data_IF_054903432389
#
_entry.id   IF_054903432389
#
_cell.length_a   1.000
_cell.length_b   1.000
_cell.length_c   1.000
_cell.angle_alpha   90.00
_cell.angle_beta   90.00
_cell.angle_gamma   90.00
#
_symmetry.space_group_name_H-M   'P 1'
#
loop_
_entity.id
_entity.type
_entity.pdbx_description
1 polymer ?
#
# COMPACT_ATOMS: atom_id res chain seq x y z
N UNK A 1 6.36 -6.07 14.97
CA UNK A 1 5.71 -6.08 13.91
C UNK A 1 5.82 -4.57 13.49
N UNK A 2 5.15 -3.89 14.62
CA UNK A 2 5.05 -2.49 14.33
C UNK A 2 6.45 -1.89 14.22
N UNK A 3 7.31 -2.14 14.84
CA UNK A 3 8.85 -1.69 15.38
C UNK A 3 9.36 -1.79 13.78
N UNK A 4 8.78 -3.47 13.07
CA UNK A 4 9.54 -3.65 11.80
C UNK A 4 9.26 -2.93 10.52
N UNK A 5 7.97 -2.58 10.61
CA UNK A 5 7.39 -1.86 9.34
C UNK A 5 8.15 -0.08 9.64
N UNK A 6 8.13 0.32 10.86
CA UNK A 6 8.77 1.51 10.90
C UNK A 6 10.15 1.33 10.69
N UNK A 7 10.90 0.69 10.44
CA UNK A 7 12.10 0.51 10.22
C UNK A 7 12.34 0.55 8.37
N UNK A 8 11.32 -0.81 7.92
CA UNK A 8 11.47 -0.83 6.38
C UNK A 8 10.64 0.75 6.14
N UNK A 9 9.50 1.47 6.53
CA UNK A 9 9.45 2.67 6.10
C UNK A 9 10.37 3.73 5.84
N UNK A 10 11.45 3.61 7.03
CA UNK A 10 12.44 4.66 7.31
C UNK A 10 13.59 4.70 5.98
N UNK A 11 13.82 3.32 5.87
CA UNK A 11 14.76 2.97 4.82
C UNK A 11 14.64 3.17 3.21
N UNK A 12 13.18 3.21 2.95
CA UNK A 12 12.83 3.33 1.86
C UNK A 12 12.18 5.08 1.66
N UNK A 13 12.07 5.69 2.85
CA UNK A 13 12.47 7.27 2.24
C UNK A 13 13.95 7.77 2.60
N UNK A 14 14.86 7.31 3.23
CA UNK A 14 16.20 7.52 2.78
C UNK A 14 16.81 6.93 1.49
N UNK A 15 15.80 6.31 0.57
CA UNK A 15 16.66 5.54 -0.35
C UNK A 15 15.99 6.57 -1.68
N UNK A 16 15.73 7.49 -1.62
CA UNK A 16 14.31 8.28 -2.65
C UNK A 16 14.32 10.01 -2.35
N UNK A 17 15.37 9.96 -1.47
CA UNK A 17 15.45 11.44 -1.05
C UNK A 17 14.66 12.07 -1.11
N UNK A 18 13.18 11.38 -0.37
CA UNK A 18 12.04 12.19 0.27
C UNK A 18 12.17 12.99 1.02
N UNK A 19 11.71 14.52 0.87
CA UNK A 19 11.75 15.62 1.96
C UNK A 19 12.12 14.64 3.38
N UNK A 20 12.90 15.03 4.43
CA UNK A 20 12.43 14.59 5.85
C UNK A 20 11.09 15.20 6.17
N UNK A 21 10.30 14.19 5.85
CA UNK A 21 8.75 14.03 6.58
C UNK A 21 9.16 13.40 7.91
N UNK A 22 8.80 15.10 8.61
CA UNK A 22 9.36 15.15 10.25
C UNK A 22 7.98 14.11 10.72
N UNK A 23 7.11 13.64 10.21
CA UNK A 23 6.36 12.46 10.76
C UNK A 23 5.48 12.15 9.70
N UNK A 24 5.51 11.01 9.04
CA UNK A 24 4.43 10.07 7.82
C UNK A 24 3.22 9.48 8.64
N UNK A 25 2.59 10.30 8.74
CA UNK A 25 1.10 9.89 8.71
C UNK A 25 0.27 8.83 7.69
N UNK A 26 0.31 7.46 7.83
CA UNK A 26 -0.30 6.99 6.82
C UNK A 26 -1.10 5.33 7.29
N UNK A 27 -1.23 4.43 6.81
CA UNK A 27 -1.88 3.32 6.19
C UNK A 27 -1.08 2.41 6.12
N UNK A 28 -1.15 0.96 6.68
CA UNK A 28 -0.47 -0.19 6.24
C UNK A 28 -1.58 -1.18 5.00
N UNK A 29 -1.67 -1.12 3.67
CA UNK A 29 -2.05 -1.78 3.12
C UNK A 29 -1.82 -3.35 2.74
N UNK A 30 -2.14 -3.96 2.90
CA UNK A 30 -2.43 -5.29 2.74
C UNK A 30 -2.84 -6.07 1.02
N UNK A 31 -1.91 -6.38 0.88
CA UNK A 31 -2.88 -7.42 -0.65
C UNK A 31 -2.25 -8.66 -0.74
N UNK A 32 -3.12 -9.63 -0.94
CA UNK A 32 -2.40 -11.08 -1.05
C UNK A 32 -2.64 -11.69 -2.48
N UNK A 33 -1.72 -12.14 -2.78
CA UNK A 33 -0.99 -12.26 -4.38
C UNK A 33 -2.07 -13.27 -4.74
N UNK A 34 -2.61 -14.36 -3.93
CA UNK A 34 -3.23 -15.41 -4.16
C UNK A 34 -5.14 -15.28 -4.49
N UNK A 35 -5.25 -13.80 -4.30
CA UNK A 35 -6.83 -13.62 -4.00
C UNK A 35 -7.04 -12.60 -5.31
N UNK A 36 -6.31 -12.45 -6.45
CA UNK A 36 -6.32 -11.37 -7.47
C UNK A 36 -7.11 -11.45 -8.35
N UNK A 37 -8.09 -11.16 -9.07
CA UNK A 37 -8.55 -11.59 -10.18
C UNK A 37 -8.43 -10.97 -11.42
N UNK A 38 -7.51 -10.06 -11.56
CA UNK A 38 -6.39 -9.41 -12.83
C UNK A 38 -7.55 -9.08 -13.46
N UNK A 39 -8.60 -8.30 -13.05
CA UNK A 39 -9.85 -7.62 -13.89
C UNK A 39 -9.40 -6.12 -14.60
N UNK A 40 -8.45 -5.84 -14.29
CA UNK A 40 -7.97 -4.26 -13.94
C UNK A 40 -8.82 -3.29 -14.01
N UNK A 41 -9.76 -3.75 -12.92
CA UNK A 41 -10.61 -2.37 -12.53
C UNK A 41 -10.14 -1.17 -11.67
N UNK A 42 -9.36 -2.02 -10.65
CA UNK A 42 -8.44 -1.10 -9.87
C UNK A 42 -7.88 0.21 -10.61
N UNK A 43 -7.10 -0.53 -11.70
CA UNK A 43 -5.87 0.42 -12.33
C UNK A 43 -7.15 1.31 -13.35
N UNK A 44 -8.02 0.92 -13.77
CA UNK A 44 -8.23 1.93 -14.63
C UNK A 44 -9.65 3.17 -13.48
N UNK A 45 -9.95 2.61 -12.41
CA UNK A 45 -10.58 3.96 -11.69
C UNK A 45 -9.71 4.66 -10.67
N UNK A 46 -8.22 3.74 -10.24
CA UNK A 46 -7.06 4.79 -9.58
C UNK A 46 -6.13 5.47 -10.37
N UNK A 47 -6.55 5.56 -11.59
CA UNK A 47 -5.38 6.42 -12.68
C UNK A 47 -3.89 5.53 -12.91
N UNK A 48 -3.90 4.11 -12.32
CA UNK A 48 -2.94 3.29 -12.90
C UNK A 48 -1.88 3.43 -11.06
N UNK A 49 -2.47 3.75 -10.14
CA UNK A 49 -2.52 3.96 -8.50
C UNK A 49 -1.88 2.07 -8.23
N UNK A 50 -3.23 1.75 -8.25
CA UNK A 50 -3.39 0.19 -8.44
C UNK A 50 -3.06 -0.23 -10.08
N UNK A 51 -2.35 -1.26 -10.09
CA UNK A 51 -2.32 -1.60 -11.26
C UNK A 51 -3.62 -2.63 -11.34
N UNK A 52 -3.07 -3.44 -12.64
CA UNK A 52 -3.90 -4.59 -12.96
C UNK A 52 -3.87 -5.96 -12.22
N UNK A 53 -2.93 -5.93 -11.34
CA UNK A 53 -2.69 -6.75 -10.56
C UNK A 53 -3.44 -6.08 -8.81
N UNK A 54 -4.08 -5.41 -8.67
CA UNK A 54 -4.42 -5.11 -7.85
C UNK A 54 -2.97 -4.48 -6.75
N UNK A 55 -1.83 -4.19 -7.37
CA UNK A 55 -0.72 -3.77 -6.73
C UNK A 55 -0.46 -2.57 -6.93
N UNK A 56 0.09 -1.73 -5.52
CA UNK A 56 0.31 0.00 -5.73
C UNK A 56 1.82 -0.18 -6.38
N UNK A 57 1.97 0.98 -6.30
CA UNK A 57 3.42 1.73 -7.29
C UNK A 57 4.32 1.00 -6.37
N UNK A 58 5.39 0.44 -6.81
CA UNK A 58 6.68 -0.45 -6.14
C UNK A 58 7.32 0.46 -5.01
N UNK A 59 7.11 1.58 -5.25
CA UNK A 59 7.80 3.13 -4.09
C UNK A 59 6.62 2.97 -2.86
N UNK A 60 5.79 2.43 -2.42
CA UNK A 60 5.05 2.09 -1.28
C UNK A 60 5.40 0.65 -0.43
N UNK A 61 6.21 0.08 -1.50
CA UNK A 61 6.11 -1.93 -0.88
C UNK A 61 7.19 -1.64 0.26
N UNK A 62 6.56 -1.79 1.32
CA UNK A 62 7.66 -2.06 2.42
C UNK A 62 7.99 -3.60 2.83
N UNK A 63 7.15 -4.72 2.47
CA UNK A 63 7.71 -6.31 2.95
C UNK A 63 7.02 -7.09 2.45
N UNK A 64 7.17 -8.10 2.08
CA UNK A 64 6.49 -9.19 1.15
C UNK A 64 6.75 -10.31 2.46
N UNK A 65 5.67 -11.51 2.75
CA UNK A 65 6.01 -12.78 3.56
C UNK A 65 6.25 -14.12 2.83
N UNK A 66 5.72 -13.55 1.28
CA UNK A 66 5.72 -15.08 0.61
C UNK A 66 4.28 -15.16 0.32
N UNK A 67 3.38 -14.39 0.90
CA UNK A 67 1.78 -14.59 0.73
C UNK A 67 1.27 -13.17 0.53
N UNK A 68 1.69 -11.93 1.51
CA UNK A 68 0.88 -10.76 1.23
C UNK A 68 2.27 -10.03 1.21
N UNK A 69 1.72 -8.88 0.30
CA UNK A 69 2.28 -7.84 -0.05
C UNK A 69 2.13 -6.52 0.54
N UNK A 70 3.09 -5.94 1.59
CA UNK A 70 2.54 -5.16 2.90
C UNK A 70 2.96 -3.30 2.05
N UNK A 71 2.38 -2.26 1.73
CA UNK A 71 2.41 -1.01 1.28
C UNK A 71 2.32 -0.39 2.54
N UNK A 72 2.63 0.75 2.63
CA UNK A 72 2.66 1.72 2.96
C UNK A 72 2.21 2.83 2.25
N UNK A 73 0.67 3.32 2.69
CA UNK A 73 -0.02 4.49 1.95
C UNK A 73 0.35 5.82 2.77
N UNK A 74 0.46 6.91 1.98
CA UNK A 74 0.64 8.18 3.19
C UNK A 74 -1.03 8.47 3.11
N UNK A 75 -1.47 9.18 4.29
CA UNK A 75 -2.81 9.76 4.24
C UNK A 75 -3.65 10.48 2.96
N UNK A 76 -2.59 11.36 2.40
CA UNK A 76 -3.23 11.56 1.21
C UNK A 76 -3.32 10.74 0.01
N UNK A 77 -3.25 9.57 0.48
CA UNK A 77 -3.40 8.63 -0.87
C UNK A 77 -4.27 7.99 -0.11
N UNK A 78 -5.08 7.61 0.53
CA UNK A 78 -5.80 6.84 1.08
C UNK A 78 -7.17 6.40 0.37
N UNK A 79 -7.65 7.80 0.05
CA UNK A 79 -9.33 7.90 -0.49
C UNK A 79 -8.69 7.78 -1.63
N UNK A 80 -7.53 7.14 -2.55
CA UNK A 80 -8.18 6.44 -4.29
C UNK A 80 -7.55 4.48 -3.49
N UNK A 81 -6.90 4.88 -2.51
CA UNK A 81 -7.12 2.91 -2.11
C UNK A 81 -7.92 2.58 -1.66
N UNK A 82 -8.83 3.17 -1.44
CA UNK A 82 -10.53 3.21 -0.55
C UNK A 82 -11.15 2.97 -1.69
N UNK A 83 -10.82 3.54 -2.72
CA UNK A 83 -11.57 3.32 -4.05
C UNK A 83 -10.82 1.85 -4.28
N UNK A 84 -9.94 1.11 -4.71
CA UNK A 84 -9.61 0.20 -5.04
C UNK A 84 -10.02 -0.83 -4.21
N UNK A 85 -10.14 -0.77 -2.97
CA UNK A 85 -10.31 -1.80 -1.47
C UNK A 85 -11.74 -1.98 -1.90
N UNK A 86 -12.80 -0.74 -2.55
CA UNK A 86 -14.41 -0.99 -2.57
C UNK A 86 -14.32 -2.02 -4.03
N UNK A 87 -13.79 -1.50 -5.07
CA UNK A 87 -13.65 -2.46 -6.37
C UNK A 87 -13.23 -3.93 -6.27
N UNK A 88 -12.26 -4.16 -5.25
CA UNK A 88 -11.43 -5.17 -5.05
C UNK A 88 -12.61 -6.07 -5.01
N UNK A 89 -13.67 -6.67 -5.57
CA UNK A 89 -14.22 -7.78 -5.45
C UNK A 89 -13.76 -9.23 -4.97
N UNK A 90 -12.94 -9.42 -4.99
CA UNK A 90 -12.23 -10.61 -4.18
C UNK A 90 -11.35 -10.58 -2.94
N UNK A 91 -11.50 -9.25 -2.52
CA UNK A 91 -11.17 -9.19 -0.92
C UNK A 91 -9.26 -9.46 -1.41
N UNK A 92 -8.71 -9.03 -2.35
CA UNK A 92 -7.70 -8.99 -2.72
C UNK A 92 -6.42 -7.72 -1.77
N UNK A 93 -7.17 -6.73 -1.73
CA UNK A 93 -6.94 -5.69 -0.92
C UNK A 93 -7.78 -5.30 0.27
N UNK A 94 -7.10 -4.84 1.16
CA UNK A 94 -7.46 -4.72 3.16
C UNK A 94 -6.35 -3.66 3.63
N UNK A 95 -7.17 -2.92 4.47
CA UNK A 95 -6.11 -2.01 5.11
C UNK A 95 -5.92 -2.52 6.45
N UNK A 96 -4.49 -3.16 6.64
CA UNK A 96 -4.09 -3.87 7.79
C UNK A 96 -3.64 -3.04 8.82
N UNK A 97 -3.87 -1.67 8.80
CA UNK A 97 -3.68 -1.03 10.26
C UNK A 97 -4.84 0.36 10.03
N UNK A 98 -5.33 0.66 11.20
CA UNK A 98 -5.67 2.32 11.05
C UNK A 98 -4.87 3.21 10.77
N UNK A 99 -4.79 4.20 11.10
CA UNK A 99 -3.46 5.18 10.54
C UNK A 99 -2.45 5.23 11.93
N UNK A 100 -1.64 5.31 11.16
CA UNK A 100 0.04 5.54 12.29
C UNK A 100 0.83 6.90 11.92
N UNK A 101 1.14 6.48 12.86
CA UNK A 101 2.77 8.09 12.79
C UNK A 101 3.76 7.27 12.56
N UNK A 102 4.84 7.95 12.17
CA UNK A 102 6.34 7.17 11.58
C UNK A 102 7.39 8.45 11.77
#
# INVERSE_FOLDING_TARGET
MQDYFEEAIQARVKCHDMPSWVKLKGKILVFDVHSSMFDCLGEKETAGFIDGCDTPLPEFWIHFDGENLYSFIPNELTNIVDLAINISMSGSLEWYTDVIEI
#
